data_IF_585055475791
#
_entry.id   IF_585055475791
#
_cell.length_a   1.000
_cell.length_b   1.000
_cell.length_c   1.000
_cell.angle_alpha   90.00
_cell.angle_beta   90.00
_cell.angle_gamma   90.00
#
_symmetry.space_group_name_H-M   'P 1'
#
loop_
_entity.id
_entity.type
_entity.pdbx_description
1 polymer ?
#
# COMPACT_ATOMS: atom_id res chain seq x y z
N UNK A 1 -19.60 2.65 0.95
CA UNK A 1 -18.91 2.90 0.02
C UNK A 1 -17.30 2.65 0.03
N UNK A 2 -16.47 2.33 -0.55
CA UNK A 2 -15.24 1.70 -0.44
C UNK A 2 -14.54 2.89 -0.12
N UNK A 3 -12.76 2.80 0.88
CA UNK A 3 -12.14 3.69 1.43
C UNK A 3 -10.46 3.53 1.04
N UNK A 4 -10.04 3.66 0.23
CA UNK A 4 -8.63 3.74 -0.05
C UNK A 4 -7.98 4.58 1.24
N UNK A 5 -6.89 4.45 1.92
CA UNK A 5 -6.18 5.28 2.65
C UNK A 5 -4.94 5.06 2.34
N UNK A 6 -4.17 6.39 2.49
CA UNK A 6 -2.63 6.53 1.91
C UNK A 6 -2.13 6.86 2.94
N UNK A 7 -0.80 5.92 3.59
CA UNK A 7 -0.02 6.12 4.79
C UNK A 7 1.24 6.82 3.92
N UNK A 8 1.36 8.34 4.25
CA UNK A 8 2.74 8.39 3.41
C UNK A 8 3.24 9.45 4.58
N UNK A 9 4.57 9.26 4.50
CA UNK A 9 5.66 10.14 4.77
C UNK A 9 7.40 9.80 4.53
N UNK A 10 8.38 10.50 5.33
CA UNK A 10 9.73 9.87 5.05
C UNK A 10 10.08 8.15 5.65
N UNK A 11 11.24 7.41 5.06
CA UNK A 11 11.48 6.75 5.60
C UNK A 11 11.72 6.77 7.36
N UNK A 12 11.42 6.20 7.97
CA UNK A 12 11.89 6.43 9.55
C UNK A 12 10.51 6.80 10.31
N UNK A 13 9.57 7.37 9.49
CA UNK A 13 8.76 8.59 10.80
C UNK A 13 7.85 7.71 11.12
N UNK A 14 7.85 6.24 11.11
CA UNK A 14 7.35 5.50 12.43
C UNK A 14 5.60 4.99 11.25
N UNK A 15 5.66 5.42 10.41
CA UNK A 15 4.20 4.60 9.35
C UNK A 15 4.15 3.44 9.79
N UNK A 16 4.86 2.21 9.36
CA UNK A 16 4.47 1.28 8.96
C UNK A 16 3.82 0.67 10.88
N UNK A 17 4.58 1.07 11.48
CA UNK A 17 4.44 1.21 13.27
C UNK A 17 2.90 1.50 13.39
N UNK A 18 2.66 2.56 12.70
CA UNK A 18 1.39 3.46 13.45
C UNK A 18 0.01 2.63 12.40
N UNK A 19 0.88 2.08 11.38
CA UNK A 19 -0.35 1.21 10.44
C UNK A 19 -0.96 0.37 11.19
N UNK A 20 0.18 -0.96 11.80
CA UNK A 20 -0.03 -1.75 12.70
C UNK A 20 -1.39 -1.69 13.84
N UNK A 21 -1.53 -0.04 14.29
CA UNK A 21 -2.39 0.03 15.35
C UNK A 21 -3.82 0.95 14.61
N UNK A 22 -3.59 1.76 13.81
CA UNK A 22 -4.41 2.70 13.28
C UNK A 22 -5.42 1.76 12.75
N UNK A 23 -4.93 1.14 11.30
CA UNK A 23 -5.82 0.36 10.91
C UNK A 23 -6.98 -0.22 10.76
N UNK A 24 -6.40 -1.43 12.02
CA UNK A 24 -7.25 -2.37 12.67
C UNK A 24 -8.32 -1.78 13.77
N UNK A 25 -7.84 -1.13 14.46
CA UNK A 25 -8.50 -0.52 15.96
C UNK A 25 -9.02 0.13 15.45
N UNK A 26 -8.52 1.95 14.33
CA UNK A 26 -9.55 2.63 14.21
C UNK A 26 -10.19 2.86 12.69
N UNK A 27 -9.35 2.28 12.05
CA UNK A 27 -10.15 2.35 10.96
C UNK A 27 -10.81 1.05 10.33
N UNK A 28 -10.85 0.03 11.51
CA UNK A 28 -11.28 -1.32 11.22
C UNK A 28 -11.12 -1.83 9.52
N UNK A 29 -9.36 -1.24 8.84
CA UNK A 29 -9.19 -1.73 7.84
C UNK A 29 -8.05 -2.69 7.78
N UNK A 30 -7.95 -4.03 7.25
CA UNK A 30 -7.51 -4.96 7.70
C UNK A 30 -6.53 -5.27 6.19
N UNK A 31 -7.01 -4.95 4.98
CA UNK A 31 -5.85 -4.75 3.91
C UNK A 31 -4.97 -3.89 3.69
N UNK A 32 -3.68 -4.10 4.24
CA UNK A 32 -2.61 -3.41 4.15
C UNK A 32 -1.39 -3.67 3.25
N UNK A 33 -1.25 -2.83 2.12
CA UNK A 33 -0.27 -2.99 1.26
C UNK A 33 1.05 -2.46 1.75
N UNK A 34 1.87 -3.12 1.91
CA UNK A 34 3.22 -2.35 2.66
C UNK A 34 4.22 -3.31 1.61
N UNK A 35 4.93 -2.25 0.58
CA UNK A 35 6.22 -2.71 -0.14
C UNK A 35 7.44 -3.53 0.74
N UNK A 36 7.92 -2.86 1.77
CA UNK A 36 9.18 -3.81 2.26
C UNK A 36 8.15 -5.44 2.79
N UNK A 37 7.05 -5.70 3.75
CA UNK A 37 6.59 -7.01 3.60
C UNK A 37 6.39 -7.35 2.33
N UNK A 38 5.88 -6.92 1.20
CA UNK A 38 6.06 -7.74 0.13
C UNK A 38 7.51 -8.50 -0.32
N UNK A 39 8.40 -7.29 -0.78
CA UNK A 39 9.46 -7.20 -0.55
C UNK A 39 10.48 -8.67 0.03
N UNK A 40 10.21 -8.56 1.36
CA UNK A 40 10.78 -9.88 2.51
C UNK A 40 9.59 -11.01 2.30
N UNK A 41 8.42 -11.12 1.85
CA UNK A 41 8.01 -12.40 1.34
C UNK A 41 8.68 -13.24 0.06
N UNK A 42 9.32 -12.42 -1.09
CA UNK A 42 10.48 -12.86 -2.01
C UNK A 42 11.49 -12.69 -1.35
N UNK A 43 12.28 -11.87 -0.95
CA UNK A 43 13.48 -12.38 -0.90
C UNK A 43 13.78 -11.91 0.74
N UNK A 44 13.47 -12.49 2.17
CA UNK A 44 13.63 -11.96 3.13
C UNK A 44 15.18 -12.07 3.53
N UNK A 45 16.25 -11.85 3.08
CA UNK A 45 17.20 -11.53 3.25
C UNK A 45 18.12 -10.28 3.20
N UNK A 46 17.69 -10.19 1.50
CA UNK A 46 18.02 -8.70 0.75
C UNK A 46 16.62 -8.48 -0.05
N UNK A 47 16.17 -7.30 0.52
CA UNK A 47 15.17 -6.36 -0.05
C UNK A 47 15.53 -5.88 -1.72
N UNK A 48 16.05 -5.69 -1.74
CA UNK A 48 17.00 -5.05 -2.84
C UNK A 48 16.87 -6.07 -4.25
N UNK A 49 17.10 -7.04 -3.89
CA UNK A 49 16.55 -8.17 -5.32
C UNK A 49 15.52 -8.47 -5.30
N UNK A 50 14.58 -7.83 -4.43
CA UNK A 50 12.97 -8.08 -4.95
C UNK A 50 12.17 -6.91 -5.43
N UNK A 51 12.76 -5.96 -5.44
CA UNK A 51 12.59 -4.30 -5.53
C UNK A 51 11.10 -4.09 -7.17
N UNK A 52 11.57 -4.86 -7.96
CA UNK A 52 11.26 -4.94 -9.50
C UNK A 52 9.95 -5.60 -8.79
N UNK A 53 10.09 -7.20 -8.82
CA UNK A 53 8.90 -7.80 -8.84
C UNK A 53 7.96 -7.43 -7.04
N UNK A 54 8.30 -6.95 -6.04
CA UNK A 54 7.74 -6.12 -5.17
C UNK A 54 6.63 -4.94 -5.79
N UNK A 55 7.56 -4.42 -6.38
CA UNK A 55 6.42 -3.72 -7.26
C UNK A 55 5.16 -3.74 -7.93
N UNK A 56 5.45 -5.04 -8.84
CA UNK A 56 4.21 -5.05 -9.78
C UNK A 56 3.47 -6.35 -8.84
N UNK A 57 3.92 -6.63 -7.73
CA UNK A 57 2.80 -7.42 -6.85
C UNK A 57 1.78 -6.36 -5.75
N UNK A 58 2.57 -5.63 -5.47
CA UNK A 58 2.11 -4.22 -4.69
C UNK A 58 0.94 -3.42 -5.74
N UNK A 59 1.63 -2.92 -6.95
CA UNK A 59 0.57 -2.67 -8.04
C UNK A 59 -0.62 -3.37 -8.50
N UNK A 60 -0.62 -5.13 -8.66
CA UNK A 60 -1.62 -5.92 -8.54
C UNK A 60 -2.56 -5.75 -7.64
N UNK A 61 -1.97 -6.09 -6.57
CA UNK A 61 -3.00 -6.12 -5.07
C UNK A 61 -3.28 -4.85 -5.00
N UNK A 62 -3.56 -3.56 -5.00
CA UNK A 62 -4.20 -2.46 -5.10
C UNK A 62 -5.17 -2.37 -6.37
N UNK A 63 -4.74 -3.29 -7.50
CA UNK A 63 -5.83 -2.93 -8.79
C UNK A 63 -6.71 -4.22 -8.10
N UNK A 64 -6.41 -4.87 -7.56
CA UNK A 64 -7.50 -6.04 -7.38
C UNK A 64 -7.99 -5.61 -6.56
N UNK A 65 -7.92 -5.46 -5.34
CA UNK A 65 -8.61 -4.66 -3.88
C UNK A 65 -9.84 -3.41 -4.45
N UNK A 66 -9.03 -2.27 -5.46
CA UNK A 66 -9.83 -1.71 -6.01
C UNK A 66 -10.94 -2.28 -7.29
N UNK A 67 -11.02 -3.24 -8.03
CA UNK A 67 -11.95 -4.16 -8.19
C UNK A 67 -12.97 -5.18 -8.32
N UNK A 68 -12.39 -5.48 -6.62
CA UNK A 68 -13.42 -5.85 -5.74
C UNK A 68 -14.07 -4.70 -4.91
N UNK A 69 -14.12 -3.60 -4.59
CA UNK A 69 -14.58 -2.91 -3.61
C UNK A 69 -14.40 -2.98 -2.56
N UNK A 70 -13.01 -3.58 -2.38
CA UNK A 70 -12.55 -3.89 -0.55
C UNK A 70 -12.42 -2.30 -0.03
N UNK A 71 -12.41 -1.94 1.28
CA UNK A 71 -11.43 -0.99 2.05
C UNK A 71 -9.98 -1.55 2.18
N UNK A 72 -9.00 -0.87 2.01
CA UNK A 72 -7.66 -0.83 1.90
C UNK A 72 -7.01 -0.07 2.12
N UNK A 73 -5.80 -0.30 2.87
CA UNK A 73 -4.74 1.20 2.65
C UNK A 73 -3.68 0.87 2.04
N UNK A 74 -2.32 1.85 1.54
CA UNK A 74 -1.25 1.58 1.03
C UNK A 74 -0.22 2.58 1.36
N UNK A 75 1.04 1.89 2.38
CA UNK A 75 1.97 2.39 2.29
C UNK A 75 2.70 3.45 1.15
N UNK A 76 3.13 4.52 1.58
CA UNK A 76 3.78 5.10 0.01
C UNK A 76 5.04 6.12 0.81
N UNK A 77 6.12 6.45 0.34
CA UNK A 77 6.66 7.51 1.02
C UNK A 77 6.56 9.21 -0.40
N UNK A 78 5.74 8.33 -0.92
CA UNK A 78 5.40 9.56 -2.60
C UNK A 78 6.55 9.94 -3.18
N UNK A 79 7.54 9.29 -3.09
CA UNK A 79 8.72 9.18 -3.63
C UNK A 79 8.51 9.11 -5.40
N UNK A 80 7.59 8.40 -5.95
CA UNK A 80 7.66 8.25 -7.14
C UNK A 80 5.80 8.89 -7.60
N UNK A 81 6.55 9.06 -8.31
CA UNK A 81 4.98 9.66 -9.33
C UNK A 81 3.90 8.57 -9.65
N UNK A 82 4.57 7.33 -9.83
CA UNK A 82 3.40 6.79 -10.27
C UNK A 82 2.31 6.27 -9.58
N UNK A 83 2.26 6.39 -7.76
CA UNK A 83 1.33 6.54 -6.97
C UNK A 83 0.21 7.53 -6.98
N UNK A 84 0.37 9.09 -8.02
CA UNK A 84 -0.54 9.93 -7.97
C UNK A 84 -1.24 9.63 -9.08
N UNK A 85 -0.96 9.05 -10.38
CA UNK A 85 -1.57 8.36 -11.34
C UNK A 85 -2.54 7.24 -10.80
N UNK A 86 -2.08 6.43 -9.75
CA UNK A 86 -2.57 5.53 -8.87
C UNK A 86 -4.06 6.14 -8.29
N UNK A 87 -3.53 7.09 -7.49
CA UNK A 87 -4.43 7.62 -6.55
C UNK A 87 -5.83 8.37 -7.80
N UNK A 88 -5.79 9.11 -8.72
CA UNK A 88 -6.39 9.68 -9.73
C UNK A 88 -7.54 8.55 -10.42
N UNK A 89 -6.73 7.25 -10.82
CA UNK A 89 -7.69 6.39 -11.61
C UNK A 89 -8.31 5.66 -10.60
N UNK A 90 -8.09 5.49 -8.91
CA UNK A 90 -9.12 4.68 -8.18
C UNK A 90 -9.69 5.93 -7.79
N UNK A 91 -9.81 7.20 -7.47
CA UNK A 91 -11.23 8.08 -7.06
C UNK A 91 -12.05 7.82 -8.21
N UNK A 92 -11.86 7.68 -9.61
CA UNK A 92 -12.64 7.99 -11.00
C UNK A 92 -13.18 6.51 -10.97
N UNK A 93 -13.07 5.56 -10.08
CA UNK A 93 -13.77 4.48 -10.00
C UNK A 93 -14.80 4.38 -8.79
N UNK A 94 -14.81 6.02 -7.80
CA UNK A 94 -15.88 5.76 -6.81
C UNK A 94 -15.25 5.47 -5.51
N UNK A 95 -14.16 5.67 -5.36
CA UNK A 95 -13.27 5.17 -3.86
C UNK A 95 -12.53 6.90 -3.71
#
# INVERSE_FOLDING_TARGET
>A
MPTMYVISGCNGSGKTTASYTILPEMLQCRDFVNFDEIARSISPFDLSKAAIDAGRVMLKRIKDLTNTREDFAFETTLAVRSYINLIEKTKKKGY
#
